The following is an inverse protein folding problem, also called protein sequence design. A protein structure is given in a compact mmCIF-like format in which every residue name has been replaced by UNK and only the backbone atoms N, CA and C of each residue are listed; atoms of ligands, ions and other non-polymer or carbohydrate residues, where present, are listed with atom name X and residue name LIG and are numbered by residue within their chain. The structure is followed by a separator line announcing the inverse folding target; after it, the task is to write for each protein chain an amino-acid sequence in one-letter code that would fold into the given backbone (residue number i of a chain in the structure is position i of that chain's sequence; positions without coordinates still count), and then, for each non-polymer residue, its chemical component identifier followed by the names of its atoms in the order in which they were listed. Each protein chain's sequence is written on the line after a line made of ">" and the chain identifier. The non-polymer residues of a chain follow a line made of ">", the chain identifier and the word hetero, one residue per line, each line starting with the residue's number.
data_IF_978547268856
#
_entry.id   IF_978547268856
#
_cell.length_a   1.000
_cell.length_b   1.000
_cell.length_c   1.000
_cell.angle_alpha   90.00
_cell.angle_beta   90.00
_cell.angle_gamma   90.00
#
_symmetry.space_group_name_H-M   'P 1'
#
loop_
_entity.id
_entity.type
_entity.pdbx_description
1 polymer ?
#
# COMPACT_ATOMS: atom_id res chain seq x y z
N UNK A 1 6.70 8.23 32.81
CA UNK A 1 7.03 7.06 31.84
C UNK A 1 5.97 7.13 30.55
N UNK A 2 6.46 7.73 29.08
CA UNK A 2 6.18 8.27 28.18
C UNK A 2 5.61 6.95 27.43
N UNK A 3 4.28 6.43 27.11
CA UNK A 3 4.09 5.52 27.09
C UNK A 3 3.96 5.60 25.46
N UNK A 4 4.82 4.71 24.78
CA UNK A 4 5.09 4.48 23.11
C UNK A 4 3.99 3.71 22.86
N UNK A 5 2.79 4.91 22.55
CA UNK A 5 2.31 4.70 21.49
C UNK A 5 2.44 4.06 20.37
N UNK A 6 2.75 2.80 20.00
CA UNK A 6 3.08 2.20 18.69
C UNK A 6 2.41 2.22 17.79
N UNK A 7 2.15 3.61 16.97
CA UNK A 7 0.99 3.33 16.04
C UNK A 7 1.27 2.69 15.31
N UNK A 8 0.67 1.47 15.01
CA UNK A 8 0.38 0.23 14.69
C UNK A 8 -0.10 1.30 13.29
N UNK A 9 -0.01 1.39 12.25
CA UNK A 9 -0.80 1.45 10.97
C UNK A 9 -1.41 0.26 10.54
N UNK A 10 -2.97 0.19 10.44
CA UNK A 10 -3.49 -0.63 9.93
C UNK A 10 -3.26 -0.91 8.28
N UNK A 11 -2.92 -2.37 7.84
CA UNK A 11 -2.17 -2.04 6.51
C UNK A 11 -3.63 -2.32 5.87
N UNK A 12 -4.77 -2.49 6.55
CA UNK A 12 -6.05 -2.12 4.88
C UNK A 12 -6.47 -0.87 4.85
N UNK A 13 -6.07 0.15 6.18
CA UNK A 13 -6.66 1.23 6.22
C UNK A 13 -5.65 1.82 4.40
N UNK A 14 -6.43 3.32 4.11
CA UNK A 14 -5.79 3.91 3.00
C UNK A 14 -4.83 4.15 3.01
N UNK A 15 -4.12 4.94 4.56
CA UNK A 15 -2.89 4.84 4.37
C UNK A 15 -2.07 3.90 4.52
N UNK A 16 -2.36 2.36 4.93
CA UNK A 16 -1.54 1.38 4.91
C UNK A 16 -1.69 1.37 3.50
N UNK A 17 -2.25 0.89 2.70
CA UNK A 17 -1.94 0.78 0.96
C UNK A 17 -1.45 1.49 0.46
N UNK A 18 -1.72 3.06 0.78
CA UNK A 18 -0.48 3.94 0.15
C UNK A 18 1.24 3.71 0.59
N UNK A 19 1.13 3.14 2.11
CA UNK A 19 2.81 2.65 2.22
C UNK A 19 3.16 1.53 1.48
N UNK A 20 1.99 0.56 1.68
CA UNK A 20 2.37 -0.41 0.62
C UNK A 20 2.86 -0.27 -1.09
N UNK A 21 2.11 0.75 -1.59
CA UNK A 21 2.27 0.98 -2.89
C UNK A 21 3.82 1.31 -2.78
N UNK A 22 4.02 2.51 -2.21
CA UNK A 22 5.22 3.40 -2.32
C UNK A 22 6.54 2.28 -2.21
N UNK A 23 5.78 1.11 -1.28
CA UNK A 23 7.41 0.30 -0.66
C UNK A 23 7.30 -0.32 -1.39
N UNK A 24 6.62 -0.87 -1.98
CA UNK A 24 6.86 -2.07 -3.97
C UNK A 24 7.28 -1.30 -4.66
N UNK A 25 7.08 -0.32 -5.37
CA UNK A 25 7.36 0.27 -6.04
C UNK A 25 9.19 0.92 -6.23
N UNK A 26 9.65 1.28 -5.05
CA UNK A 26 10.66 1.04 -4.24
C UNK A 26 12.11 -0.14 -4.37
N UNK A 27 11.06 -1.16 -4.26
CA UNK A 27 11.78 -2.21 -4.41
C UNK A 27 11.53 -2.74 -5.66
N UNK A 28 11.24 -2.34 -6.44
CA UNK A 28 10.56 -2.73 -7.52
C UNK A 28 11.82 -1.76 -8.91
N UNK A 29 12.03 -1.02 -8.28
CA UNK A 29 13.34 0.17 -9.10
C UNK A 29 14.92 -0.52 -8.43
N UNK A 30 14.85 -0.84 -7.51
CA UNK A 30 16.11 -1.44 -6.66
C UNK A 30 16.43 -3.12 -7.12
N UNK A 31 15.53 -3.63 -7.72
CA UNK A 31 15.69 -5.00 -7.65
C UNK A 31 16.49 -5.87 -9.19
N UNK A 32 16.82 -6.43 -9.21
CA UNK A 32 17.39 -7.30 -10.63
C UNK A 32 16.90 -8.65 -10.81
N UNK A 33 17.15 -8.97 -9.73
CA UNK A 33 16.61 -10.44 -10.36
C UNK A 33 15.23 -10.21 -11.16
N UNK A 34 14.72 -11.09 -12.19
CA UNK A 34 14.15 -10.86 -12.90
C UNK A 34 12.51 -11.62 -12.02
N UNK A 35 12.83 -12.88 -11.60
CA UNK A 35 12.13 -13.36 -11.06
C UNK A 35 11.28 -12.75 -9.77
N UNK A 36 12.42 -12.37 -9.11
CA UNK A 36 11.83 -11.49 -7.75
C UNK A 36 11.23 -10.29 -8.36
N UNK A 37 11.61 -9.04 -9.47
CA UNK A 37 11.06 -8.21 -9.96
C UNK A 37 9.50 -8.14 -10.40
N UNK A 38 9.62 -9.69 -10.61
CA UNK A 38 7.77 -10.09 -11.39
C UNK A 38 7.04 -10.28 -10.43
N UNK A 39 7.58 -10.59 -9.29
CA UNK A 39 6.91 -10.85 -7.93
C UNK A 39 6.48 -9.63 -7.31
N UNK A 40 7.45 -8.74 -7.39
CA UNK A 40 7.34 -7.57 -6.23
C UNK A 40 6.62 -6.47 -7.79
N UNK A 41 6.49 -6.55 -9.06
CA UNK A 41 5.45 -5.91 -9.59
C UNK A 41 4.13 -6.11 -9.25
N UNK A 42 3.94 -7.82 -9.06
CA UNK A 42 2.70 -8.38 -9.08
C UNK A 42 2.22 -7.98 -7.85
N UNK A 43 2.82 -7.84 -7.11
CA UNK A 43 2.23 -7.60 -5.27
C UNK A 43 1.98 -5.84 -4.97
N UNK A 44 2.47 -5.06 -6.45
CA UNK A 44 2.70 -3.83 -6.31
C UNK A 44 1.26 -3.11 -7.47
N UNK A 45 0.95 -4.15 -8.26
CA UNK A 45 -0.56 -4.22 -9.04
C UNK A 45 -1.62 -4.08 -7.84
N UNK A 46 -1.44 -5.41 -7.16
CA UNK A 46 -2.68 -5.98 -6.50
C UNK A 46 -2.98 -5.04 -5.39
N UNK A 47 -1.19 -4.18 -4.57
CA UNK A 47 -1.77 -3.15 -3.77
C UNK A 47 -2.03 -1.38 -4.00
N UNK A 48 -2.02 -1.42 -5.51
CA UNK A 48 -2.07 -0.40 -6.46
C UNK A 48 -4.16 -0.25 -6.80
N UNK A 49 -4.69 -1.36 -6.55
CA UNK A 49 -5.64 -2.46 -6.79
C UNK A 49 -6.71 -1.64 -5.71
N UNK A 50 -5.66 -2.38 -4.63
CA UNK A 50 -6.80 -2.31 -3.28
C UNK A 50 -6.72 -0.96 -2.97
N UNK A 51 -5.86 0.05 -3.28
CA UNK A 51 -5.70 1.41 -3.07
C UNK A 51 -7.10 2.20 -3.69
N UNK A 52 -6.91 2.12 -5.38
CA UNK A 52 -7.82 2.21 -5.51
C UNK A 52 -9.39 2.12 -5.45
N UNK A 53 -9.74 1.23 -5.08
CA UNK A 53 -10.57 0.36 -4.89
C UNK A 53 -11.60 0.99 -3.51
N UNK A 54 -10.33 1.27 -2.13
CA UNK A 54 -11.05 2.22 -0.77
C UNK A 54 -10.75 3.73 -1.74
N UNK A 55 -10.17 4.47 -2.69
CA UNK A 55 -10.12 5.79 -2.64
C UNK A 55 -11.75 5.94 -2.99
N UNK A 56 -12.03 5.18 -4.17
CA UNK A 56 -13.40 4.72 -4.54
C UNK A 56 -14.79 4.95 -3.48
N UNK A 57 -14.54 4.08 -2.78
CA UNK A 57 -15.40 3.83 -1.75
C UNK A 57 -15.26 4.90 -0.56
N UNK A 58 -13.77 5.27 -0.36
CA UNK A 58 -14.15 6.75 0.37
C UNK A 58 -15.11 8.03 -0.12
N UNK A 59 -14.86 8.09 -1.27
CA UNK A 59 -15.76 9.33 -2.34
C UNK A 59 -17.02 9.16 -1.79
N UNK A 60 -17.74 7.90 -2.06
CA UNK A 60 -19.32 7.58 -2.30
C UNK A 60 -19.52 7.57 -0.84
N UNK A 61 -19.10 7.77 0.54
CA UNK A 61 -19.57 8.12 1.80
C UNK A 61 -19.48 9.81 2.02
N UNK A 62 -18.85 10.76 1.28
CA UNK A 62 -18.60 12.16 1.49
C UNK A 62 -19.51 12.75 0.30
N UNK A 63 -20.74 12.00 -0.27
CA UNK A 63 -21.59 12.70 -1.80
C UNK A 63 -22.95 12.15 -1.57
N UNK A 64 -23.11 11.66 -0.11
CA UNK A 64 -24.65 11.23 0.23
C UNK A 64 -24.93 12.36 1.22
#
# INVERSE_FOLDING_TARGET
>A
MAESTRYAIDPQSLQGCRIRVKFHYQELGQETDPVVRANIAQALAEAAMELAQLERSGDLTSAA
#
